data_IF_932666316515
#
_entry.id   IF_932666316515
#
_cell.length_a   1.000
_cell.length_b   1.000
_cell.length_c   1.000
_cell.angle_alpha   90.00
_cell.angle_beta   90.00
_cell.angle_gamma   90.00
#
_symmetry.space_group_name_H-M   'P 1'
#
loop_
_entity.id
_entity.type
_entity.pdbx_description
1 polymer ?
#
# COMPACT_ATOMS: atom_id res chain seq x y z
N UNK A 1 -65.42 38.14 16.40
CA UNK A 1 -64.75 37.29 16.79
C UNK A 1 -64.73 36.03 15.81
N UNK A 2 -63.00 35.69 15.96
CA UNK A 2 -62.92 34.32 14.63
C UNK A 2 -63.16 33.99 13.26
N UNK A 3 -62.80 34.85 12.58
CA UNK A 3 -61.21 34.38 12.13
C UNK A 3 -60.91 32.42 11.82
N UNK A 4 -60.80 32.27 11.01
CA UNK A 4 -60.21 31.28 10.16
C UNK A 4 -61.43 30.45 9.46
N UNK A 5 -60.66 29.53 7.88
CA UNK A 5 -59.72 28.64 7.75
C UNK A 5 -59.40 28.71 6.64
N UNK A 6 -57.86 29.29 6.05
CA UNK A 6 -57.50 29.17 5.15
C UNK A 6 -57.54 27.69 4.03
N UNK A 7 -57.37 27.68 2.76
CA UNK A 7 -56.75 27.05 1.95
C UNK A 7 -55.63 25.70 2.39
N UNK A 8 -55.93 24.77 1.93
CA UNK A 8 -54.61 23.71 1.74
C UNK A 8 -53.25 23.56 0.61
N UNK A 9 -52.13 23.63 1.50
CA UNK A 9 -51.27 23.95 0.86
C UNK A 9 -50.09 22.34 1.06
N UNK A 10 -50.02 21.65 -0.01
CA UNK A 10 -49.50 20.22 0.06
C UNK A 10 -48.35 20.07 0.94
N UNK A 11 -48.51 18.70 1.47
CA UNK A 11 -46.95 18.43 1.72
C UNK A 11 -46.68 18.22 0.77
N UNK A 12 -45.01 18.83 0.37
CA UNK A 12 -43.68 18.19 -0.48
C UNK A 12 -42.67 18.69 0.20
N UNK A 13 -42.13 18.89 1.83
CA UNK A 13 -40.98 19.11 1.91
C UNK A 13 -40.07 18.00 1.83
N UNK A 14 -39.63 18.25 1.07
CA UNK A 14 -38.24 17.07 0.18
C UNK A 14 -37.20 16.67 1.81
N UNK A 15 -37.38 15.21 1.59
CA UNK A 15 -36.43 14.38 2.59
C UNK A 15 -35.30 14.22 1.45
N UNK A 16 -34.51 15.38 1.47
CA UNK A 16 -33.07 15.05 0.74
C UNK A 16 -32.05 14.08 1.52
N UNK A 17 -31.93 12.77 1.14
CA UNK A 17 -30.90 12.04 2.17
C UNK A 17 -29.96 13.30 2.23
N UNK A 18 -29.57 13.76 2.97
CA UNK A 18 -27.76 14.39 3.60
C UNK A 18 -27.72 12.84 3.43
N UNK A 19 -26.46 12.82 2.07
CA UNK A 19 -25.57 11.80 1.86
C UNK A 19 -24.36 12.16 3.13
N UNK A 20 -24.56 12.40 4.12
CA UNK A 20 -23.29 12.40 5.12
C UNK A 20 -22.51 11.94 4.37
N UNK A 21 -21.83 12.10 3.15
CA UNK A 21 -20.35 11.59 2.83
C UNK A 21 -19.58 12.32 4.19
N UNK A 22 -19.28 11.77 5.33
CA UNK A 22 -18.55 11.35 6.21
C UNK A 22 -17.36 10.73 5.52
N UNK A 23 -16.05 10.93 4.83
CA UNK A 23 -15.01 10.35 4.32
C UNK A 23 -14.57 9.94 5.51
N UNK A 24 -15.25 8.52 5.50
CA UNK A 24 -14.60 7.27 6.64
C UNK A 24 -13.53 7.39 6.40
N UNK A 25 -12.50 7.82 6.94
CA UNK A 25 -10.86 7.85 7.28
C UNK A 25 -10.86 6.17 7.34
N UNK A 26 -9.80 5.90 5.99
CA UNK A 26 -9.54 4.41 5.85
C UNK A 26 -8.91 4.09 7.24
N UNK A 27 -8.66 2.97 7.61
CA UNK A 27 -8.17 2.08 8.54
C UNK A 27 -6.00 2.34 8.61
N UNK A 28 -5.83 2.45 9.44
CA UNK A 28 -4.81 1.57 8.98
C UNK A 28 -4.13 0.41 8.51
N UNK A 29 -4.98 -0.52 8.79
CA UNK A 29 -4.90 -1.83 7.51
C UNK A 29 -5.30 -1.30 6.30
N UNK A 30 -6.10 -0.99 5.98
CA UNK A 30 -6.42 -0.41 4.15
C UNK A 30 -5.36 0.34 3.71
N UNK A 31 -4.39 1.01 4.94
CA UNK A 31 -3.50 1.96 4.15
C UNK A 31 -2.34 0.97 4.11
N UNK A 32 -1.58 0.07 4.98
CA UNK A 32 -1.06 -1.01 4.78
C UNK A 32 -0.82 -1.90 3.72
N UNK A 33 -2.10 -2.36 3.29
CA UNK A 33 -2.12 -3.06 2.21
C UNK A 33 -2.01 -2.45 0.96
N UNK A 34 -2.68 -0.75 1.15
CA UNK A 34 -1.94 0.21 -0.06
C UNK A 34 -1.09 0.16 -0.23
N UNK A 35 -0.29 0.64 0.99
CA UNK A 35 1.58 0.80 0.60
C UNK A 35 1.65 -0.50 0.37
N UNK A 36 1.75 -1.40 0.44
CA UNK A 36 2.14 -2.40 -0.42
C UNK A 36 2.08 -3.11 -1.58
N UNK A 37 1.01 -2.78 -2.26
CA UNK A 37 0.20 -2.51 -3.51
C UNK A 37 1.21 -1.65 -4.09
N UNK A 38 1.61 -0.22 -3.36
CA UNK A 38 2.72 0.61 -4.50
C UNK A 38 3.66 -0.30 -4.61
N UNK A 39 3.91 -1.16 -3.45
CA UNK A 39 5.19 -1.83 -3.23
C UNK A 39 5.41 -2.56 -4.48
N UNK A 40 4.31 -3.22 -4.71
CA UNK A 40 4.38 -3.85 -5.63
C UNK A 40 4.45 -3.56 -7.29
N UNK A 41 3.85 -2.74 -7.32
CA UNK A 41 3.92 -1.97 -8.64
C UNK A 41 5.59 -1.84 -8.97
N UNK A 42 5.87 -0.94 -8.13
CA UNK A 42 7.75 -0.64 -8.27
C UNK A 42 8.37 -1.63 -8.45
N UNK A 43 8.36 -3.08 -7.26
CA UNK A 43 8.84 -4.03 -7.58
C UNK A 43 8.78 -5.18 -8.64
N UNK A 44 7.57 -5.06 -9.40
CA UNK A 44 7.07 -5.60 -10.57
C UNK A 44 7.85 -5.35 -11.81
N UNK A 45 8.04 -3.93 -11.31
CA UNK A 45 9.19 -3.01 -12.24
C UNK A 45 7.75 -2.50 -13.48
N UNK A 46 7.00 -1.98 -13.06
CA UNK A 46 5.63 -1.52 -13.80
C UNK A 46 5.63 -0.19 -14.22
N UNK A 47 6.00 -0.05 -15.53
CA UNK A 47 5.85 1.54 -16.32
C UNK A 47 4.68 2.53 -15.99
N UNK A 48 3.85 1.99 -15.09
CA UNK A 48 3.25 3.15 -14.77
C UNK A 48 2.75 3.34 -13.40
N UNK A 49 4.18 2.65 -12.44
CA UNK A 49 4.37 2.55 -11.55
C UNK A 49 4.78 4.06 -10.80
N UNK A 50 5.61 4.79 -11.47
CA UNK A 50 6.02 6.17 -11.36
C UNK A 50 4.29 7.03 -11.00
N UNK A 51 3.85 7.01 -12.04
CA UNK A 51 2.94 7.79 -12.58
C UNK A 51 1.90 8.00 -11.44
N UNK A 52 1.31 5.78 -10.99
CA UNK A 52 0.20 5.80 -10.48
C UNK A 52 0.69 6.63 -8.79
N UNK A 53 1.86 5.96 -8.35
CA UNK A 53 2.18 6.67 -7.03
C UNK A 53 2.66 8.33 -6.63
N UNK A 54 2.40 8.87 -8.01
CA UNK A 54 2.52 10.34 -7.53
C UNK A 54 0.64 10.63 -7.80
N UNK A 55 0.14 10.12 -8.79
CA UNK A 55 -1.51 9.76 -8.48
C UNK A 55 -2.08 9.72 -7.30
N UNK A 56 -1.63 8.79 -6.69
CA UNK A 56 -1.78 8.62 -5.59
C UNK A 56 -1.57 9.64 -4.22
N UNK A 57 -0.54 10.18 -4.50
CA UNK A 57 0.08 11.28 -3.78
C UNK A 57 0.89 11.46 -3.03
N UNK A 58 1.92 10.31 -3.77
CA UNK A 58 3.51 10.11 -3.32
C UNK A 58 4.28 11.15 -4.27
N UNK A 59 5.32 12.14 -3.02
CA UNK A 59 6.50 12.46 -3.54
C UNK A 59 7.42 11.42 -4.29
N UNK A 60 7.16 11.24 -5.16
CA UNK A 60 7.70 9.90 -5.52
C UNK A 60 8.69 10.48 -7.27
N UNK A 61 9.97 9.80 -7.21
CA UNK A 61 10.72 10.03 -8.24
C UNK A 61 11.68 8.87 -8.81
N UNK A 62 12.15 9.09 -10.39
CA UNK A 62 12.90 8.36 -10.61
C UNK A 62 14.57 8.63 -9.75
N UNK A 63 15.21 7.52 -9.01
CA UNK A 63 16.79 8.09 -9.05
C UNK A 63 17.67 8.20 -9.99
N UNK A 64 18.69 8.26 -9.74
CA UNK A 64 20.14 8.78 -10.94
C UNK A 64 20.83 7.11 -10.46
N UNK A 65 20.75 6.28 -11.65
CA UNK A 65 21.48 4.94 -12.17
C UNK A 65 22.57 4.90 -12.32
N UNK A 66 23.46 3.98 -11.69
CA UNK A 66 24.53 3.81 -12.11
C UNK A 66 25.30 3.16 -13.19
N UNK A 67 24.11 2.08 -13.78
CA UNK A 67 23.97 1.39 -14.60
C UNK A 67 22.49 1.32 -15.33
N UNK A 68 22.60 0.56 -17.14
CA UNK A 68 21.05 0.77 -17.57
C UNK A 68 20.32 -0.26 -16.88
N UNK A 69 21.05 -1.25 -16.65
CA UNK A 69 20.47 -2.43 -15.92
C UNK A 69 19.26 -2.28 -15.12
N UNK A 70 19.90 -1.20 -14.03
CA UNK A 70 19.08 -0.98 -13.15
C UNK A 70 18.27 0.14 -12.83
N UNK A 71 17.19 0.61 -12.08
CA UNK A 71 16.15 1.44 -12.13
C UNK A 71 15.71 1.30 -10.49
N UNK A 72 15.87 2.76 -9.57
CA UNK A 72 15.94 3.26 -8.41
C UNK A 72 14.68 4.23 -8.27
N UNK A 73 13.83 3.96 -6.99
CA UNK A 73 12.65 4.86 -7.33
C UNK A 73 12.71 5.30 -5.92
N UNK A 74 12.79 6.58 -5.66
CA UNK A 74 12.62 7.27 -4.24
C UNK A 74 10.76 7.84 -3.43
N UNK A 75 9.96 7.50 -2.86
CA UNK A 75 9.30 8.35 -2.81
C UNK A 75 8.76 8.32 -1.61
N UNK A 76 8.14 9.46 -1.18
CA UNK A 76 7.75 10.25 0.43
C UNK A 76 6.37 10.53 0.29
N UNK A 77 5.46 9.87 1.33
CA UNK A 77 4.01 10.47 1.65
C UNK A 77 3.63 10.21 3.18
N UNK A 78 2.56 11.14 3.70
CA UNK A 78 2.01 10.97 4.81
C UNK A 78 1.23 9.62 4.67
N UNK A 79 1.07 8.19 4.98
CA UNK A 79 0.31 7.24 5.39
C UNK A 79 -0.64 7.38 6.39
N UNK A 80 -1.94 7.76 6.08
CA UNK A 80 -3.16 8.34 6.84
C UNK A 80 -3.36 7.21 7.98
N UNK A 81 -3.55 7.53 9.25
CA UNK A 81 -3.31 6.95 10.06
C UNK A 81 -2.52 6.12 10.93
N UNK A 82 -1.02 5.76 10.34
CA UNK A 82 -0.06 5.31 10.52
C UNK A 82 1.17 6.54 10.66
N UNK A 83 1.60 7.59 9.37
CA UNK A 83 2.55 7.86 9.43
C UNK A 83 3.87 8.25 8.52
N UNK A 84 4.46 8.91 8.75
CA UNK A 84 5.27 9.26 7.41
C UNK A 84 5.98 8.08 7.02
N UNK A 85 5.73 7.79 5.63
CA UNK A 85 6.55 6.05 4.50
C UNK A 85 7.75 6.92 3.82
N UNK A 86 8.46 6.34 3.96
CA UNK A 86 9.55 6.96 2.73
C UNK A 86 10.53 4.94 2.19
N UNK A 87 9.98 5.45 1.30
CA UNK A 87 9.68 4.73 0.20
C UNK A 87 10.87 4.24 -0.53
N UNK A 88 11.87 3.28 -1.07
CA UNK A 88 12.75 2.71 -1.99
C UNK A 88 12.68 1.61 -2.48
N UNK A 89 12.36 1.81 -4.07
CA UNK A 89 12.76 0.57 -4.95
C UNK A 89 13.75 0.25 -5.62
N UNK A 90 13.66 -0.77 -6.41
CA UNK A 90 14.86 -1.08 -6.87
C UNK A 90 14.63 -1.89 -8.49
N UNK A 91 14.95 -2.55 -9.50
CA UNK A 91 14.58 -3.46 -10.13
C UNK A 91 15.51 -3.39 -11.05
N UNK A 92 16.32 -4.49 -10.97
CA UNK A 92 17.47 -5.10 -11.59
C UNK A 92 17.52 -5.95 -12.49
N UNK A 93 17.77 -6.14 -13.67
CA UNK A 93 17.14 -6.70 -14.68
C UNK A 93 18.66 -7.64 -15.10
N UNK A 94 18.69 -8.69 -15.45
CA UNK A 94 19.47 -9.89 -15.58
C UNK A 94 19.31 -10.78 -16.82
N UNK A 95 20.48 -11.34 -17.38
CA UNK A 95 19.54 -11.92 -18.46
C UNK A 95 19.04 -13.32 -18.51
N UNK A 96 18.23 -13.34 -17.48
CA UNK A 96 17.31 -14.49 -17.19
C UNK A 96 16.46 -14.58 -16.25
N UNK A 97 16.79 -13.41 -15.56
CA UNK A 97 15.40 -13.12 -14.47
C UNK A 97 15.84 -11.25 -14.21
N UNK A 98 14.66 -10.84 -13.75
CA UNK A 98 14.61 -9.67 -13.12
C UNK A 98 14.06 -9.56 -11.73
N UNK A 99 14.91 -9.30 -10.61
CA UNK A 99 15.42 -8.78 -9.26
C UNK A 99 13.92 -7.53 -9.20
N UNK A 100 13.17 -7.32 -8.30
CA UNK A 100 12.71 -6.05 -7.98
C UNK A 100 12.31 -6.46 -6.11
N UNK A 101 12.68 -4.76 -5.70
CA UNK A 101 12.75 -4.88 -4.20
C UNK A 101 12.12 -3.60 -4.20
N UNK A 102 11.03 -3.17 -2.84
CA UNK A 102 10.77 -2.33 -2.70
C UNK A 102 10.67 -2.21 -1.12
N UNK A 103 11.22 -1.38 -0.45
CA UNK A 103 10.72 -0.98 0.86
C UNK A 103 10.70 0.48 1.49
N UNK A 104 9.23 0.38 2.37
CA UNK A 104 8.33 0.95 2.68
C UNK A 104 9.24 1.55 4.55
N UNK A 105 9.59 2.62 4.98
CA UNK A 105 10.12 2.35 6.64
C UNK A 105 9.09 3.43 7.17
N UNK A 106 8.35 3.45 8.04
CA UNK A 106 7.53 4.30 9.25
C UNK A 106 8.51 4.28 10.09
N UNK A 107 9.39 5.07 10.68
CA UNK A 107 10.21 5.40 12.16
C UNK A 107 9.66 5.48 13.34
N UNK A 108 8.06 6.31 13.36
CA UNK A 108 7.11 7.03 14.09
C UNK A 108 5.65 6.22 13.95
N UNK A 109 5.59 5.02 13.77
CA UNK A 109 4.41 4.61 13.18
C UNK A 109 2.85 4.65 14.31
N UNK A 110 1.94 5.30 14.32
CA UNK A 110 0.99 5.59 14.88
C UNK A 110 -0.35 4.65 15.08
N UNK A 111 -1.28 4.29 15.27
CA UNK A 111 -2.40 3.75 15.29
C UNK A 111 -2.33 2.18 15.57
N UNK A 112 -2.79 1.09 15.17
CA UNK A 112 -2.93 -0.44 15.32
C UNK A 112 -2.41 -1.49 15.04
N UNK A 113 -0.87 -1.27 14.98
CA UNK A 113 0.00 -2.20 14.38
C UNK A 113 0.08 -3.25 13.92
N UNK A 114 -0.79 -3.72 15.26
CA UNK A 114 -0.96 -5.32 15.22
C UNK A 114 -2.53 -5.56 14.05
N UNK A 115 -3.20 -4.91 13.68
CA UNK A 115 -4.45 -4.99 12.79
C UNK A 115 -3.90 -4.76 11.25
N UNK A 116 -2.54 -3.97 11.13
CA UNK A 116 -2.27 -3.67 9.89
C UNK A 116 -1.64 -4.67 9.50
N UNK A 117 -0.27 -5.39 10.57
CA UNK A 117 0.16 -6.60 10.21
C UNK A 117 -0.84 -7.90 9.61
N UNK A 118 -1.70 -7.71 10.40
CA UNK A 118 -2.92 -9.12 10.30
C UNK A 118 -3.52 -8.85 8.99
N UNK A 119 -3.55 -7.86 8.67
CA UNK A 119 -4.24 -7.32 7.29
C UNK A 119 -3.39 -8.04 5.89
N UNK A 120 -2.12 -7.00 6.44
CA UNK A 120 -0.92 -7.99 5.25
C UNK A 120 -1.40 -9.50 5.30
N UNK A 121 -0.56 -10.35 6.37
CA UNK A 121 -0.93 -11.64 6.26
C UNK A 121 -2.13 -12.71 5.86
N UNK A 122 -2.93 -11.43 6.06
CA UNK A 122 -4.74 -12.47 5.81
C UNK A 122 -4.66 -12.21 3.74
N UNK A 123 -3.74 -11.20 3.03
CA UNK A 123 -4.10 -11.71 1.26
C UNK A 123 -3.84 -12.94 1.06
N UNK A 124 -5.12 -13.39 0.41
CA UNK A 124 -5.09 -14.66 -0.42
C UNK A 124 -3.86 -14.44 -1.10
N UNK A 125 -2.87 -13.77 -1.36
CA UNK A 125 -1.68 -14.02 -2.68
C UNK A 125 -0.29 -13.61 -1.63
N UNK A 126 -0.79 -14.02 -0.29
CA UNK A 126 0.49 -14.44 0.34
C UNK A 126 0.69 -15.92 1.28
N UNK A 127 1.55 -16.42 1.93
CA UNK A 127 1.31 -17.59 2.97
C UNK A 127 2.26 -17.11 4.05
N UNK A 128 2.39 -17.71 5.16
CA UNK A 128 3.51 -17.69 5.68
C UNK A 128 3.19 -17.47 7.69
N UNK A 129 3.94 -17.30 8.04
CA UNK A 129 4.43 -16.94 9.98
C UNK A 129 4.08 -15.56 10.23
N UNK A 130 3.67 -15.68 11.08
CA UNK A 130 3.42 -14.41 12.04
C UNK A 130 3.87 -14.69 13.85
N UNK A 131 4.46 -13.90 13.81
CA UNK A 131 4.89 -13.92 15.40
C UNK A 131 4.86 -12.15 16.21
N UNK A 132 4.41 -12.15 17.46
CA UNK A 132 4.57 -11.18 18.17
C UNK A 132 5.23 -11.52 19.59
N UNK A 133 6.22 -10.96 19.54
CA UNK A 133 7.54 -10.71 20.23
C UNK A 133 7.73 -9.33 20.85
N UNK A 134 8.14 -9.11 22.26
CA UNK A 134 8.89 -7.85 22.51
C UNK A 134 8.15 -6.73 22.54
N UNK A 135 7.06 -6.68 22.56
CA UNK A 135 5.44 -5.97 21.91
C UNK A 135 5.36 -5.40 20.67
N UNK A 136 6.32 -6.27 19.62
CA UNK A 136 6.06 -5.81 18.02
C UNK A 136 5.21 -7.25 17.56
N UNK A 137 4.95 -7.26 16.20
CA UNK A 137 4.11 -8.00 15.66
C UNK A 137 5.41 -7.93 14.15
N UNK A 138 4.78 -9.13 14.05
CA UNK A 138 6.16 -9.65 12.94
C UNK A 138 5.62 -10.58 11.72
N UNK A 139 5.97 -10.50 10.78
CA UNK A 139 5.12 -11.17 9.83
C UNK A 139 6.29 -11.58 8.54
N UNK A 140 7.01 -12.71 8.01
CA UNK A 140 7.74 -13.42 7.04
C UNK A 140 6.60 -14.68 6.29
N UNK A 141 6.39 -13.59 5.23
CA UNK A 141 5.36 -14.21 4.10
C UNK A 141 6.34 -14.29 2.83
N UNK A 142 5.27 -15.68 1.39
CA UNK A 142 6.04 -15.90 0.62
C UNK A 142 5.13 -15.97 -0.08
N UNK A 143 4.99 -15.10 -1.09
CA UNK A 143 3.64 -15.07 -2.50
C UNK A 143 3.25 -16.32 -3.13
N UNK A 144 1.90 -16.47 -3.04
CA UNK A 144 1.62 -17.93 -3.27
C UNK A 144 1.30 -17.90 -4.89
N UNK A 145 1.39 -16.99 -6.01
CA UNK A 145 1.56 -16.34 -6.89
C UNK A 145 2.61 -17.17 -8.03
N UNK A 146 2.34 -16.86 -9.25
CA UNK A 146 3.44 -17.01 -10.22
C UNK A 146 4.86 -16.57 -10.03
N UNK A 147 4.77 -15.78 -9.63
CA UNK A 147 5.97 -15.04 -9.19
C UNK A 147 6.54 -15.03 -8.00
N UNK A 148 8.22 -15.45 -8.13
CA UNK A 148 8.92 -15.61 -6.57
C UNK A 148 8.54 -14.52 -6.08
N UNK A 149 8.08 -14.34 -5.04
CA UNK A 149 7.64 -12.88 -4.06
C UNK A 149 8.10 -13.70 -2.39
N UNK A 150 8.83 -12.86 -1.75
CA UNK A 150 9.29 -12.79 0.09
C UNK A 150 8.62 -11.78 0.18
N UNK A 151 7.79 -10.98 1.56
CA UNK A 151 7.04 -10.23 2.21
C UNK A 151 7.39 -10.26 3.37
N UNK A 152 8.93 -9.66 4.04
CA UNK A 152 8.66 -9.26 5.53
C UNK A 152 8.14 -8.15 5.81
N UNK A 153 7.48 -8.09 7.19
CA UNK A 153 6.86 -6.80 7.69
C UNK A 153 6.73 -6.95 9.30
N UNK A 154 6.91 -5.96 10.11
CA UNK A 154 6.51 -5.65 11.07
C UNK A 154 6.79 -4.47 11.90
N UNK A 155 5.63 -4.88 12.65
CA UNK A 155 5.56 -3.39 13.36
C UNK A 155 5.93 -3.06 14.96
N UNK A 156 7.19 -2.37 15.40
CA UNK A 156 7.43 -2.29 16.99
C UNK A 156 7.52 -0.87 16.86
N UNK A 157 8.32 -1.12 18.51
CA UNK A 157 8.70 0.44 18.99
C UNK A 157 9.78 1.46 18.04
N UNK A 158 9.93 0.42 17.17
CA UNK A 158 11.21 1.44 16.59
C UNK A 158 10.39 2.06 15.13
N UNK A 159 9.51 1.17 14.22
CA UNK A 159 9.19 1.10 13.40
C UNK A 159 8.06 0.30 12.60
N UNK A 160 7.44 0.96 11.43
CA UNK A 160 6.61 -0.14 10.91
C UNK A 160 7.41 -0.01 9.48
N UNK A 161 7.70 -1.63 9.34
CA UNK A 161 8.22 -1.49 7.84
C UNK A 161 7.47 -2.69 6.63
N UNK A 162 7.65 -2.38 5.83
CA UNK A 162 6.84 -3.24 4.38
C UNK A 162 8.16 -3.60 3.52
N UNK A 163 8.59 -4.52 3.98
CA UNK A 163 9.92 -5.04 2.79
C UNK A 163 9.45 -5.70 1.83
N UNK A 164 9.33 -5.74 0.40
CA UNK A 164 8.89 -6.73 -0.74
C UNK A 164 9.81 -7.10 -1.92
N UNK A 165 10.55 -8.52 -1.74
CA UNK A 165 11.17 -8.80 -3.06
C UNK A 165 10.11 -9.62 -3.85
N UNK A 166 10.33 -9.59 -5.14
CA UNK A 166 10.16 -10.15 -6.29
C UNK A 166 11.24 -10.69 -7.28
N UNK A 167 11.53 -12.08 -7.83
CA UNK A 167 12.09 -12.84 -8.41
C UNK A 167 10.95 -13.08 -9.71
N UNK A 168 11.57 -12.60 -10.65
CA UNK A 168 10.43 -12.63 -12.12
C UNK A 168 11.30 -12.45 -13.38
N UNK A 169 10.89 -14.70 -13.76
CA UNK A 169 11.96 -15.16 -14.75
C UNK A 169 11.62 -14.30 -16.15
N UNK A 170 12.83 -13.80 -16.81
CA UNK A 170 13.01 -13.41 -18.34
C UNK A 170 12.40 -14.12 -18.98
N UNK A 171 11.73 -14.40 -19.49
CA UNK A 171 11.23 -15.94 -20.70
C UNK A 171 12.08 -15.75 -22.00
N UNK A 172 12.61 -14.79 -22.38
CA UNK A 172 13.44 -14.31 -23.94
C UNK A 172 14.44 -15.32 -23.83
N UNK A 173 15.70 -15.67 -23.07
CA UNK A 173 16.28 -16.48 -22.64
C UNK A 173 16.75 -17.74 -22.82
N UNK A 174 15.10 -18.53 -22.46
CA UNK A 174 14.78 -19.67 -22.21
C UNK A 174 14.49 -20.92 -23.77
N UNK A 175 14.52 -19.77 -25.11
CA UNK A 175 15.10 -20.98 -26.09
C UNK A 175 16.02 -21.19 -26.82
N UNK A 176 17.46 -20.71 -26.28
CA UNK A 176 18.34 -21.48 -26.78
C UNK A 176 18.81 -22.56 -26.37
#
# INVERSE_FOLDING_TARGET
MRVGLALALALVLAAQPTLVQGKTKSSPAEQAVAALEMCEAFAKGDVLALETAIGAGWDAYEDESESPFIRSYSAGREVPGIGWGDMFALVETYPDRTLGYCRIDIAEPRGQGESAIKALAALDGYEGEMASENGGTYASLIGTGVLESLLITHWDAVGFVIQLTILTPNTATSEH
#
